data_IF_928772810126
#
_entry.id   IF_928772810126
#
_cell.length_a   1.000
_cell.length_b   1.000
_cell.length_c   1.000
_cell.angle_alpha   90.00
_cell.angle_beta   90.00
_cell.angle_gamma   90.00
#
_symmetry.space_group_name_H-M   'P 1'
#
loop_
_entity.id
_entity.type
_entity.pdbx_description
1 polymer ?
#
# COMPACT_ATOMS: atom_id res chain seq x y z
N UNK A 1 -8.20 -8.04 1.01
CA UNK A 1 -7.55 -6.94 -0.02
C UNK A 1 -8.24 -6.23 -0.90
N UNK A 2 -7.19 -5.03 -1.37
CA UNK A 2 -8.17 -3.75 -2.18
C UNK A 2 -9.14 -3.10 -2.03
N UNK A 3 -9.43 -2.99 -0.02
CA UNK A 3 -10.16 -2.55 0.10
C UNK A 3 -9.99 -0.50 -0.30
N UNK A 4 -8.74 -0.63 0.18
CA UNK A 4 -8.09 1.00 -0.11
C UNK A 4 -8.21 1.88 -1.16
N UNK A 5 -8.30 1.15 -2.33
CA UNK A 5 -9.01 1.77 -3.03
C UNK A 5 -10.59 1.74 -3.57
N UNK A 6 -11.20 2.74 -4.29
CA UNK A 6 -12.60 2.13 -4.66
C UNK A 6 -12.97 1.14 -5.50
N UNK A 7 -11.72 1.03 -6.17
CA UNK A 7 -11.74 -0.04 -7.53
C UNK A 7 -10.28 -0.70 -7.87
N UNK A 8 -9.94 -1.90 -7.14
CA UNK A 8 -8.85 -2.75 -7.27
C UNK A 8 -8.05 -2.40 -8.46
N UNK A 9 -6.85 -2.40 -8.39
CA UNK A 9 -5.92 -2.72 -9.63
C UNK A 9 -5.91 -3.46 -10.18
N UNK A 10 -6.59 -3.92 -11.47
CA UNK A 10 -6.29 -5.45 -12.35
C UNK A 10 -5.38 -6.17 -12.46
N UNK A 11 -5.04 -7.14 -12.68
CA UNK A 11 -3.76 -7.98 -12.42
C UNK A 11 -4.13 -9.30 -13.13
N UNK A 12 -3.58 -9.74 -13.70
CA UNK A 12 -3.57 -10.97 -14.69
C UNK A 12 -2.31 -11.22 -15.14
N UNK A 13 -2.04 -12.79 -15.30
CA UNK A 13 -0.95 -13.55 -15.76
C UNK A 13 0.51 -12.93 -15.36
N UNK A 14 0.52 -12.33 -14.53
CA UNK A 14 1.97 -11.79 -14.27
C UNK A 14 2.24 -9.98 -14.52
N UNK A 15 1.09 -9.58 -15.09
CA UNK A 15 0.64 -8.37 -15.53
C UNK A 15 0.19 -7.37 -14.46
N UNK A 16 0.53 -5.88 -14.62
CA UNK A 16 -0.68 -5.23 -14.12
C UNK A 16 -0.94 -4.37 -15.73
N UNK A 17 -2.86 -4.65 -15.51
CA UNK A 17 -3.26 -3.99 -16.61
C UNK A 17 -3.95 -2.42 -16.17
N UNK A 18 -3.18 -1.48 -17.19
CA UNK A 18 -3.01 -0.05 -17.06
C UNK A 18 -4.86 0.33 -17.14
N UNK A 19 -5.55 0.93 -16.13
CA UNK A 19 -6.57 1.77 -16.29
C UNK A 19 -6.58 2.54 -17.36
N UNK A 20 -7.60 2.61 -17.76
CA UNK A 20 -7.92 3.52 -18.88
C UNK A 20 -9.12 4.84 -18.62
N UNK A 21 -9.12 4.92 -17.38
CA UNK A 21 -9.55 6.02 -16.83
C UNK A 21 -8.60 7.56 -16.83
N UNK A 22 -9.22 8.57 -16.91
CA UNK A 22 -8.00 9.82 -17.34
C UNK A 22 -7.25 10.09 -16.11
N UNK A 23 -6.08 10.52 -15.98
CA UNK A 23 -5.50 11.00 -15.05
C UNK A 23 -4.72 9.41 -14.27
N UNK A 24 -4.36 9.22 -13.04
CA UNK A 24 -3.92 8.30 -12.07
C UNK A 24 -4.93 6.91 -12.18
N UNK A 25 -5.97 7.25 -13.21
CA UNK A 25 -7.16 5.98 -12.91
C UNK A 25 -7.48 5.13 -12.10
N UNK A 26 -7.64 5.61 -10.14
CA UNK A 26 -7.57 4.92 -9.09
C UNK A 26 -8.12 6.17 -8.39
N UNK A 27 -8.73 5.84 -7.38
CA UNK A 27 -9.60 6.30 -6.29
C UNK A 27 -9.58 6.12 -5.11
N UNK A 28 -9.19 6.81 -3.93
CA UNK A 28 -8.86 6.38 -2.67
C UNK A 28 -9.77 6.17 -2.03
N UNK A 29 -10.25 5.25 -0.99
CA UNK A 29 -11.24 5.07 -0.48
C UNK A 29 -10.98 6.09 1.27
N UNK A 30 -11.29 6.59 1.27
CA UNK A 30 -10.80 7.82 2.08
C UNK A 30 -11.57 7.39 3.76
N UNK A 31 -12.46 6.48 4.00
CA UNK A 31 -13.24 6.43 4.66
C UNK A 31 -12.27 5.24 5.59
N UNK A 32 -12.31 3.82 4.43
CA UNK A 32 -10.98 3.52 5.34
C UNK A 32 -9.70 3.39 5.00
N UNK A 33 -9.13 4.61 4.45
CA UNK A 33 -7.92 5.02 5.47
C UNK A 33 -8.00 5.93 6.58
N UNK A 34 -9.36 6.97 6.74
CA UNK A 34 -9.33 7.19 8.03
C UNK A 34 -9.26 6.27 9.08
N UNK A 35 -9.98 5.09 8.79
CA UNK A 35 -10.46 4.16 10.03
C UNK A 35 -9.35 3.38 9.90
N UNK A 36 -8.53 3.54 9.71
CA UNK A 36 -6.95 2.94 9.50
C UNK A 36 -5.51 4.39 9.98
N UNK A 37 -5.59 4.90 11.17
CA UNK A 37 -4.57 5.95 11.48
C UNK A 37 -3.29 5.27 11.75
N UNK A 38 -2.34 5.48 11.07
CA UNK A 38 -1.09 5.38 11.79
C UNK A 38 -0.36 5.90 13.23
N UNK A 39 -0.33 5.39 14.67
CA UNK A 39 -0.44 5.82 15.49
C UNK A 39 0.91 5.38 16.03
N UNK A 40 2.24 4.97 15.40
CA UNK A 40 3.40 4.60 15.67
C UNK A 40 4.43 5.43 15.40
N UNK A 41 5.58 5.15 15.88
CA UNK A 41 7.02 6.58 16.20
C UNK A 41 7.98 5.27 14.58
N UNK A 42 7.57 4.87 14.44
CA UNK A 42 8.31 4.19 13.61
C UNK A 42 8.62 4.84 11.93
N UNK A 43 9.47 4.53 10.99
CA UNK A 43 9.39 5.09 9.87
C UNK A 43 8.95 3.49 8.95
N UNK A 44 8.69 3.48 7.83
CA UNK A 44 7.72 2.90 7.08
C UNK A 44 8.74 1.86 7.01
N UNK A 45 9.99 1.68 6.66
CA UNK A 45 11.24 0.35 6.89
C UNK A 45 12.19 1.96 7.71
N UNK A 46 13.19 0.63 8.47
CA UNK A 46 14.01 0.97 9.29
C UNK A 46 15.07 -0.07 9.45
N UNK A 47 16.32 0.55 9.67
CA UNK A 47 17.47 -0.24 9.61
C UNK A 47 17.62 -1.16 10.44
N UNK A 48 17.91 -2.12 11.05
CA UNK A 48 18.82 -2.77 12.36
C UNK A 48 19.61 -2.03 13.21
N UNK A 49 19.07 -1.59 14.32
CA UNK A 49 20.14 -0.32 15.11
C UNK A 49 21.27 -1.31 15.60
N UNK A 50 21.40 -2.64 16.01
CA UNK A 50 22.21 -3.53 16.14
C UNK A 50 22.72 -4.31 15.58
N UNK A 51 23.71 -4.59 15.49
CA UNK A 51 24.65 -6.07 15.07
C UNK A 51 23.52 -7.11 15.42
N UNK A 52 23.53 -7.98 13.67
CA UNK A 52 22.95 -9.22 14.37
C UNK A 52 24.00 -10.21 14.65
N UNK A 53 23.83 -10.42 16.09
CA UNK A 53 24.85 -11.59 16.63
C UNK A 53 25.12 -12.97 16.41
N UNK A 54 26.58 -13.19 16.52
CA UNK A 54 26.26 -15.00 16.25
C UNK A 54 25.58 -15.46 17.78
N UNK A 55 25.02 -16.68 17.30
CA UNK A 55 23.73 -17.60 17.94
C UNK A 55 25.22 -18.53 18.19
#
# INVERSE_FOLDING_TARGET
>A
HAKLLKKPLQWEGGYVIPSKEPGLGVELNEEVALAHPYTGRGLHLDMAQHPLGYY
#
